data_IF_138600567395
#
_entry.id   IF_138600567395
#
_cell.length_a   1.000
_cell.length_b   1.000
_cell.length_c   1.000
_cell.angle_alpha   90.00
_cell.angle_beta   90.00
_cell.angle_gamma   90.00
#
_symmetry.space_group_name_H-M   'P 1'
#
loop_
_entity.id
_entity.type
_entity.pdbx_description
1 polymer ?
#
# COMPACT_ATOMS: atom_id res chain seq x y z
N UNK A 1 11.11 20.91 -30.01
CA UNK A 1 10.36 20.57 -29.15
C UNK A 1 11.23 20.82 -27.33
N UNK A 2 10.40 20.74 -26.80
CA UNK A 2 11.24 20.41 -25.37
C UNK A 2 12.17 19.97 -25.23
N UNK A 3 13.12 20.76 -24.29
CA UNK A 3 14.32 19.85 -23.52
C UNK A 3 14.23 19.06 -22.64
N UNK A 4 14.12 18.09 -22.26
CA UNK A 4 13.94 16.46 -21.71
C UNK A 4 15.34 16.46 -21.30
N UNK A 5 15.28 16.12 -20.24
CA UNK A 5 16.60 15.00 -19.39
C UNK A 5 16.18 13.96 -18.07
N UNK A 6 16.80 13.13 -18.57
CA UNK A 6 16.50 11.87 -17.65
C UNK A 6 17.66 11.93 -16.71
N UNK A 7 17.13 10.97 -15.15
CA UNK A 7 18.21 11.12 -14.45
C UNK A 7 17.56 9.54 -13.83
N UNK A 8 18.33 8.61 -13.28
CA UNK A 8 17.87 7.50 -12.52
C UNK A 8 18.22 8.39 -10.78
N UNK A 9 16.91 7.64 -10.28
CA UNK A 9 17.53 7.90 -8.62
C UNK A 9 16.95 6.59 -8.21
N UNK A 10 18.20 5.95 -7.40
CA UNK A 10 18.35 4.73 -6.67
C UNK A 10 17.24 4.93 -5.86
N UNK A 11 16.72 3.78 -5.34
CA UNK A 11 15.80 3.36 -4.56
C UNK A 11 16.04 3.72 -3.06
N UNK A 12 14.80 4.24 -2.56
CA UNK A 12 15.34 4.92 -0.98
C UNK A 12 16.08 6.32 -0.53
N UNK A 13 16.15 6.69 -1.74
CA UNK A 13 17.03 7.71 -2.53
C UNK A 13 16.63 9.41 -2.58
N UNK A 14 17.11 10.55 -1.83
CA UNK A 14 16.51 11.68 -2.79
C UNK A 14 17.33 12.61 -3.60
N UNK A 15 16.97 13.20 -4.37
CA UNK A 15 17.78 14.25 -5.26
C UNK A 15 16.60 15.62 -5.30
N UNK A 16 18.12 16.75 -5.36
CA UNK A 16 17.24 17.74 -5.84
C UNK A 16 17.46 18.36 -7.09
N UNK A 17 16.81 18.19 -7.83
CA UNK A 17 16.67 19.03 -9.23
C UNK A 17 16.73 20.62 -9.75
N UNK A 18 17.85 20.94 -9.61
CA UNK A 18 17.58 22.34 -10.04
C UNK A 18 17.21 22.83 -10.96
N UNK A 19 16.24 23.82 -11.51
CA UNK A 19 15.60 24.16 -12.45
C UNK A 19 16.52 25.77 -13.10
N UNK A 20 16.41 26.32 -14.06
CA UNK A 20 17.20 27.30 -14.22
C UNK A 20 16.60 27.87 -15.25
N UNK A 21 15.50 28.79 -15.43
CA UNK A 21 14.96 29.79 -16.47
C UNK A 21 16.05 30.76 -16.90
N UNK A 22 16.23 30.73 -17.91
CA UNK A 22 17.49 31.79 -18.80
C UNK A 22 15.95 32.94 -19.05
N UNK A 23 16.43 34.45 -18.94
CA UNK A 23 15.90 35.33 -19.58
C UNK A 23 16.65 35.93 -20.42
N UNK A 24 15.86 36.32 -21.55
CA UNK A 24 16.50 36.83 -23.31
C UNK A 24 16.65 38.09 -22.84
N UNK A 25 16.10 38.85 -21.83
CA UNK A 25 16.58 40.37 -21.54
C UNK A 25 17.24 40.99 -20.74
N UNK A 26 18.60 39.76 -19.92
CA UNK A 26 19.55 40.41 -19.46
C UNK A 26 19.22 40.05 -17.95
N UNK A 27 17.92 39.79 -17.43
CA UNK A 27 17.83 39.65 -15.88
C UNK A 27 18.02 37.94 -15.81
N UNK A 28 18.76 38.25 -14.02
CA UNK A 28 19.03 37.56 -13.57
C UNK A 28 18.10 36.33 -13.95
N UNK A 29 19.13 35.15 -13.78
CA UNK A 29 18.49 33.44 -13.84
C UNK A 29 17.26 33.45 -12.65
N UNK A 30 15.86 32.86 -13.44
CA UNK A 30 15.15 32.23 -12.06
C UNK A 30 15.64 31.05 -11.65
N UNK A 31 15.42 30.62 -10.51
CA UNK A 31 16.22 29.43 -9.89
C UNK A 31 15.51 28.02 -9.22
N UNK A 32 14.59 27.01 -9.14
CA UNK A 32 13.45 26.46 -8.95
C UNK A 32 14.27 24.89 -8.03
N UNK A 33 13.84 24.42 -7.24
CA UNK A 33 14.36 22.88 -7.12
C UNK A 33 13.14 22.04 -6.82
N UNK A 34 13.72 20.99 -7.28
CA UNK A 34 12.29 19.90 -7.53
C UNK A 34 13.19 18.94 -6.57
N UNK A 35 12.52 18.84 -5.28
CA UNK A 35 12.79 17.36 -4.81
C UNK A 35 12.07 16.18 -4.95
N UNK A 36 12.66 15.08 -5.68
CA UNK A 36 12.53 13.98 -5.35
C UNK A 36 12.50 12.98 -4.78
N UNK A 37 12.32 12.09 -4.11
CA UNK A 37 12.52 11.18 -3.22
C UNK A 37 11.85 9.65 -4.03
N UNK A 38 13.03 8.68 -4.03
CA UNK A 38 12.13 7.55 -3.80
C UNK A 38 12.55 6.90 -2.94
N UNK A 39 10.74 5.76 -2.67
CA UNK A 39 10.81 4.95 -1.82
C UNK A 39 12.22 3.48 -1.78
N UNK A 40 12.66 3.32 -1.02
CA UNK A 40 13.69 1.97 -0.94
C UNK A 40 12.61 0.49 -1.56
N UNK A 41 11.54 0.27 -1.48
CA UNK A 41 10.80 -0.55 -2.15
C UNK A 41 11.22 -1.81 -1.44
N UNK A 42 11.85 -2.23 -0.03
CA UNK A 42 12.11 -2.77 0.84
C UNK A 42 10.73 -3.14 1.96
N UNK A 43 9.51 -2.05 2.09
CA UNK A 43 9.06 -2.25 2.81
C UNK A 43 7.62 -3.35 3.12
N UNK A 44 7.17 -4.01 3.87
CA UNK A 44 6.06 -5.05 4.10
C UNK A 44 4.97 -4.56 5.23
N UNK A 45 5.08 -3.19 5.43
CA UNK A 45 3.93 -2.83 6.22
C UNK A 45 3.00 -2.10 5.63
N UNK A 46 2.05 -2.15 6.01
CA UNK A 46 0.55 -1.47 5.73
C UNK A 46 0.87 0.30 5.74
N UNK A 47 0.96 0.70 5.08
CA UNK A 47 0.23 2.31 6.32
C UNK A 47 -1.24 2.72 6.41
N UNK A 48 -2.29 1.67 6.32
CA UNK A 48 -3.86 1.48 6.33
C UNK A 48 -4.60 0.21 6.73
N UNK A 49 -5.07 -0.15 7.58
CA UNK A 49 -5.70 -0.86 7.75
C UNK A 49 -7.43 -1.05 7.96
N UNK A 50 -8.13 -1.09 7.24
CA UNK A 50 -9.33 -0.91 7.79
C UNK A 50 -10.47 -2.16 7.25
N UNK A 51 -11.65 -2.08 8.69
CA UNK A 51 -12.38 -2.99 8.17
C UNK A 51 -13.80 -2.52 8.52
N UNK A 52 -14.63 -2.61 7.30
CA UNK A 52 -15.63 -2.19 7.49
C UNK A 52 -16.76 -2.98 8.58
N UNK A 53 -17.50 -2.57 9.25
CA UNK A 53 -18.61 -3.31 10.57
C UNK A 53 -17.73 -3.53 11.39
N UNK A 54 -16.54 -3.65 11.46
CA UNK A 54 -15.39 -4.69 12.47
C UNK A 54 -14.53 -3.69 13.26
N UNK A 55 -13.92 -3.92 14.06
CA UNK A 55 -12.75 -3.67 14.77
C UNK A 55 -11.49 -4.37 14.88
N UNK A 56 -10.57 -3.96 14.92
CA UNK A 56 -9.43 -4.36 15.44
C UNK A 56 -8.88 -4.47 16.42
N UNK A 57 -8.21 -5.58 17.61
CA UNK A 57 -8.01 -5.60 18.97
C UNK A 57 -6.45 -6.07 18.74
N UNK A 58 -5.41 -5.34 19.18
CA UNK A 58 -5.06 -3.53 19.35
C UNK A 58 -6.08 -3.33 17.82
N UNK A 59 -5.82 -1.76 17.89
CA UNK A 59 -6.09 -0.90 17.10
C UNK A 59 -5.07 -0.89 16.28
N UNK A 60 -4.89 -0.24 14.58
CA UNK A 60 -3.88 -0.80 13.45
C UNK A 60 -2.79 -0.08 13.81
N UNK A 61 -1.65 -0.60 13.97
CA UNK A 61 -0.36 -0.14 13.98
C UNK A 61 0.64 -1.16 12.86
N UNK A 62 1.27 -0.12 12.10
CA UNK A 62 2.13 -0.69 11.03
C UNK A 62 2.81 -1.82 11.17
N UNK A 63 3.49 -1.70 12.20
CA UNK A 63 4.39 -2.57 13.04
C UNK A 63 4.10 -4.18 13.38
N UNK A 64 2.79 -4.11 13.58
CA UNK A 64 1.78 -5.56 14.31
C UNK A 64 1.26 -6.38 13.23
N UNK A 65 1.37 -7.14 13.26
CA UNK A 65 1.48 -8.52 12.17
C UNK A 65 -0.12 -9.14 12.56
N UNK A 66 -0.60 -9.22 13.46
CA UNK A 66 -1.76 -9.73 13.93
C UNK A 66 -2.60 -9.51 15.23
N UNK A 67 -3.60 -9.31 14.76
CA UNK A 67 -5.12 -8.84 15.14
C UNK A 67 -6.09 -9.64 15.36
N UNK A 68 -7.05 -9.32 16.79
CA UNK A 68 -8.22 -9.95 16.67
C UNK A 68 -8.97 -8.94 16.15
N UNK A 69 -9.95 -9.78 15.40
CA UNK A 69 -10.83 -8.93 14.71
C UNK A 69 -12.48 -9.58 14.99
N UNK A 70 -13.18 -8.48 15.20
CA UNK A 70 -14.49 -8.47 15.50
C UNK A 70 -15.88 -7.66 15.36
N UNK A 71 -16.56 -8.40 13.96
CA UNK A 71 -17.32 -8.17 12.93
C UNK A 71 -18.76 -8.59 13.65
N UNK A 72 -19.74 -6.87 13.42
CA UNK A 72 -20.97 -6.62 13.63
C UNK A 72 -21.83 -7.75 14.17
N UNK A 73 -22.41 -8.01 14.44
CA UNK A 73 -23.67 -9.41 14.47
C UNK A 73 -24.34 -9.37 13.40
N UNK A 74 -24.80 -8.03 12.96
CA UNK A 74 -25.67 -7.68 11.67
C UNK A 74 -25.11 -8.21 10.38
N UNK A 75 -23.46 -8.25 10.36
CA UNK A 75 -22.95 -8.81 9.03
C UNK A 75 -22.12 -10.00 8.81
N UNK A 76 -22.23 -10.47 7.84
CA UNK A 76 -22.25 -11.71 7.47
C UNK A 76 -20.84 -11.64 6.17
N UNK A 77 -20.45 -10.32 5.84
CA UNK A 77 -19.35 -10.04 5.23
C UNK A 77 -18.71 -9.01 5.90
N UNK A 78 -17.15 -9.06 5.84
CA UNK A 78 -15.44 -8.43 6.12
C UNK A 78 -15.27 -7.86 4.90
N UNK A 79 -15.43 -6.61 4.68
CA UNK A 79 -15.01 -5.88 4.25
C UNK A 79 -13.39 -5.28 4.35
N UNK A 80 -12.30 -5.48 3.80
CA UNK A 80 -11.12 -4.81 4.32
C UNK A 80 -10.49 -3.84 2.91
N UNK A 81 -9.99 -3.16 3.91
CA UNK A 81 -9.34 -1.31 2.81
C UNK A 81 -8.11 -1.64 3.53
N UNK A 82 -7.33 -1.27 2.48
CA UNK A 82 -5.95 -1.16 2.84
C UNK A 82 -4.88 -0.69 1.88
N UNK A 83 -4.09 0.47 2.53
CA UNK A 83 -3.03 1.28 1.93
C UNK A 83 -1.87 0.66 2.54
N UNK A 84 -1.09 0.45 0.69
CA UNK A 84 0.59 -0.27 0.94
C UNK A 84 1.39 1.27 1.28
N UNK A 85 2.12 0.84 2.22
CA UNK A 85 3.57 2.04 2.56
C UNK A 85 4.71 1.94 1.37
N UNK A 86 4.42 1.25 -0.03
CA UNK A 86 5.41 1.60 -1.08
C UNK A 86 4.60 1.19 -2.04
N UNK A 87 4.90 1.97 -3.23
CA UNK A 87 4.70 1.59 -4.67
C UNK A 87 5.31 0.80 -5.45
N UNK A 88 4.19 -0.07 -5.68
CA UNK A 88 4.78 -1.64 -6.20
C UNK A 88 4.81 -2.63 -5.05
N UNK A 89 4.59 -2.42 -3.76
CA UNK A 89 3.93 -3.42 -2.83
C UNK A 89 3.00 -4.34 -3.21
N UNK A 90 3.41 -5.71 -2.85
CA UNK A 90 1.54 -6.69 -3.48
C UNK A 90 1.31 -7.13 -1.84
N UNK A 91 0.19 -7.26 -2.42
CA UNK A 91 -0.78 -7.78 -1.04
C UNK A 91 -1.72 -8.93 -1.62
N UNK A 92 -2.06 -9.63 -0.65
CA UNK A 92 -1.97 -11.03 -0.71
C UNK A 92 -2.68 -11.89 0.48
N UNK A 93 -4.10 -11.94 -0.13
CA UNK A 93 -5.29 -12.22 1.65
C UNK A 93 -5.39 -13.83 0.86
N UNK A 94 -5.60 -14.42 2.00
CA UNK A 94 -6.25 -16.25 2.36
C UNK A 94 -7.13 -16.07 3.58
N UNK A 95 -8.10 -16.42 3.03
CA UNK A 95 -8.84 -16.69 4.15
C UNK A 95 -9.12 -18.44 4.52
N UNK A 96 -9.05 -18.81 5.37
CA UNK A 96 -9.13 -20.62 5.66
C UNK A 96 -10.32 -20.38 6.40
N UNK A 97 -11.31 -21.28 6.17
CA UNK A 97 -12.40 -21.75 7.12
C UNK A 97 -12.09 -22.95 7.90
N UNK A 98 -12.63 -22.73 8.90
CA UNK A 98 -12.36 -24.43 10.10
C UNK A 98 -13.30 -25.30 8.79
N UNK A 99 -13.64 -24.97 8.21
CA UNK A 99 -14.62 -26.44 7.02
C UNK A 99 -15.01 -25.78 5.45
N UNK A 100 -15.05 -27.03 4.74
CA UNK A 100 -14.30 -26.89 3.39
C UNK A 100 -15.55 -25.89 2.70
N UNK A 101 -14.79 -24.49 1.89
CA UNK A 101 -15.84 -23.52 1.36
C UNK A 101 -14.79 -22.58 0.53
N UNK A 102 -14.57 -22.86 -0.70
CA UNK A 102 -13.96 -21.96 -1.51
C UNK A 102 -12.74 -20.82 -1.20
N UNK A 103 -11.60 -21.07 -2.20
CA UNK A 103 -10.48 -20.18 -1.81
C UNK A 103 -10.63 -19.04 -2.39
N UNK A 104 -10.56 -18.06 -2.09
CA UNK A 104 -10.86 -17.04 -2.64
C UNK A 104 -9.06 -16.06 -2.56
N UNK A 105 -8.18 -16.54 -3.32
CA UNK A 105 -6.99 -16.15 -3.40
C UNK A 105 -6.86 -14.79 -4.89
N UNK A 106 -7.20 -13.59 -4.03
CA UNK A 106 -7.15 -11.85 -5.14
C UNK A 106 -5.30 -11.71 -4.69
N UNK A 107 -4.75 -11.74 -5.90
CA UNK A 107 -3.30 -11.25 -5.97
C UNK A 107 -3.20 -9.80 -7.27
N UNK A 108 -2.55 -8.75 -6.53
CA UNK A 108 -2.27 -7.57 -7.98
C UNK A 108 -1.57 -7.08 -6.90
N UNK A 109 -0.76 -6.23 -7.98
CA UNK A 109 0.00 -5.29 -7.89
C UNK A 109 -0.52 -3.93 -7.69
N UNK A 110 -0.59 -3.50 -6.36
CA UNK A 110 -1.51 -2.13 -6.14
C UNK A 110 -0.44 -1.00 -5.89
N UNK A 111 -1.20 0.15 -6.60
CA UNK A 111 -0.25 1.66 -6.59
C UNK A 111 -0.88 2.43 -4.99
N UNK A 112 -0.46 3.08 -4.17
CA UNK A 112 -0.82 3.99 -3.47
C UNK A 112 -2.27 4.49 -3.71
N UNK A 113 -3.60 3.57 -3.91
CA UNK A 113 -4.71 3.74 -3.49
C UNK A 113 -5.22 2.99 -2.85
N UNK A 114 -6.62 3.07 -2.00
CA UNK A 114 -7.48 2.49 -1.22
C UNK A 114 -7.96 1.18 -2.27
N UNK A 115 -7.74 0.31 -1.80
CA UNK A 115 -8.96 -1.20 -2.21
C UNK A 115 -9.42 -1.79 -1.35
N UNK A 116 -10.09 -2.68 -2.06
CA UNK A 116 -11.56 -3.64 -1.32
C UNK A 116 -11.08 -4.98 -1.00
N UNK A 117 -10.77 -5.57 -0.29
CA UNK A 117 -11.36 -6.91 -0.18
C UNK A 117 -12.55 -7.78 0.74
N UNK A 118 -13.69 -8.33 -0.15
CA UNK A 118 -15.02 -8.99 0.23
C UNK A 118 -14.21 -10.67 1.00
N UNK A 119 -14.39 -10.82 2.58
CA UNK A 119 -14.42 -12.23 2.82
C UNK A 119 -15.86 -12.68 3.12
N UNK A 120 -16.42 -13.86 3.38
CA UNK A 120 -17.97 -14.48 4.01
C UNK A 120 -17.32 -14.30 5.64
N UNK A 121 -18.17 -14.57 6.54
CA UNK A 121 -18.01 -14.91 7.89
C UNK A 121 -19.41 -15.33 8.48
N UNK A 122 -19.24 -16.75 8.66
CA UNK A 122 -20.78 -17.24 9.19
C UNK A 122 -20.68 -17.10 10.28
N UNK A 123 -22.22 -16.50 10.70
CA UNK A 123 -22.09 -16.69 12.30
C UNK A 123 -22.48 -17.44 13.13
N UNK A 124 -21.29 -16.54 14.25
CA UNK A 124 -20.97 -17.40 15.38
C UNK A 124 -19.44 -18.49 15.12
N UNK A 125 -19.06 -18.43 13.61
CA UNK A 125 -17.84 -18.90 13.46
C UNK A 125 -16.36 -18.00 13.11
N UNK A 126 -14.98 -18.85 13.71
CA UNK A 126 -13.95 -17.66 13.57
C UNK A 126 -13.39 -18.30 12.36
N UNK A 127 -12.64 -17.30 11.66
CA UNK A 127 -12.03 -17.44 10.07
C UNK A 127 -10.73 -16.61 10.51
N UNK A 128 -9.84 -17.14 9.99
CA UNK A 128 -8.26 -17.04 9.91
C UNK A 128 -8.13 -16.31 8.87
N UNK A 129 -7.69 -15.35 8.73
CA UNK A 129 -7.64 -14.40 7.77
C UNK A 129 -6.04 -14.18 7.58
N UNK A 130 -5.32 -14.30 6.67
CA UNK A 130 -3.73 -14.50 6.99
C UNK A 130 -3.83 -13.05 5.61
N UNK A 131 -3.18 -11.83 5.57
CA UNK A 131 -2.28 -10.76 5.02
C UNK A 131 -1.26 -11.09 4.75
N UNK A 132 -0.69 -11.11 3.60
CA UNK A 132 0.55 -11.57 3.00
C UNK A 132 1.06 -10.30 2.28
N UNK A 133 2.12 -9.75 2.89
CA UNK A 133 2.48 -8.42 2.22
C UNK A 133 3.88 -8.74 1.39
N UNK A 134 4.23 -8.23 0.06
CA UNK A 134 5.52 -8.60 -0.70
C UNK A 134 6.36 -6.79 -0.89
N UNK A 135 7.13 -7.15 -0.65
CA UNK A 135 7.97 -5.41 -0.47
C UNK A 135 8.07 -6.03 -2.44
N UNK A 136 8.13 -4.37 -2.80
CA UNK A 136 8.66 -4.42 -4.38
C UNK A 136 10.00 -4.66 -5.10
N UNK A 137 11.24 -4.32 -3.98
CA UNK A 137 12.67 -4.78 -4.17
C UNK A 137 12.71 -6.87 -4.61
N UNK A 138 11.69 -7.41 -4.34
CA UNK A 138 11.75 -8.58 -4.82
C UNK A 138 11.47 -9.28 -6.01
N UNK A 139 11.44 -8.06 -7.17
CA UNK A 139 11.34 -8.36 -8.04
C UNK A 139 12.40 -8.79 -9.04
N UNK A 140 13.70 -8.97 -8.72
CA UNK A 140 14.86 -9.26 -9.37
C UNK A 140 14.76 -10.66 -9.88
#
# INVERSE_FOLDING_TARGET
GLPSSSTSIDPGSNISLPLQLLSTEGKPPAKYSVAVARSSGASTNLASLKMDGAFTVPGFQPDRRSYDVFLDVAQDVLTLRYVVEDNGQAVGVEAELSRPARRVAVVGEIQYVEDVLEVAVDVGGRRLVEVKVRAADHLQ
#
